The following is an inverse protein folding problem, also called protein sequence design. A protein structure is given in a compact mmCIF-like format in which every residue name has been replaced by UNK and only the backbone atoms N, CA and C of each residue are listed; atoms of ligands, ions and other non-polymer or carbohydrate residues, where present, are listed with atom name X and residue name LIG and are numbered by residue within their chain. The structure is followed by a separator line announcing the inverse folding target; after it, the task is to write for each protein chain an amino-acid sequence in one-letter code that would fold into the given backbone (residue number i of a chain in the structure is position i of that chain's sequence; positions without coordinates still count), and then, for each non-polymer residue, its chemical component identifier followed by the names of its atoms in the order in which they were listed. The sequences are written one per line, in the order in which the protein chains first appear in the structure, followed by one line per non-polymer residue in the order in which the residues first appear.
data_IF_662752620479
#
_entry.id   IF_662752620479
#
_cell.length_a   1.000
_cell.length_b   1.000
_cell.length_c   1.000
_cell.angle_alpha   90.00
_cell.angle_beta   90.00
_cell.angle_gamma   90.00
#
_symmetry.space_group_name_H-M   'P 1'
#
loop_
_entity.id
_entity.type
_entity.pdbx_description
1 polymer ?
#
# COMPACT_ATOMS: atom_id res chain seq x y z
N UNK A 1 -72.56 34.07 33.85
CA UNK A 1 -72.30 35.40 33.84
C UNK A 1 -71.30 35.34 33.81
N UNK A 2 -69.81 35.35 33.76
CA UNK A 2 -68.41 36.29 33.72
C UNK A 2 -67.78 36.49 32.60
N UNK A 3 -67.73 38.11 32.57
CA UNK A 3 -66.98 38.57 31.29
C UNK A 3 -65.82 38.76 31.18
N UNK A 4 -64.95 38.19 30.03
CA UNK A 4 -63.85 38.08 29.56
C UNK A 4 -63.47 39.50 29.16
N UNK A 5 -62.33 39.77 29.96
CA UNK A 5 -62.01 41.19 28.93
C UNK A 5 -60.68 40.98 28.44
N UNK A 6 -60.92 41.46 27.35
CA UNK A 6 -59.01 41.47 26.67
C UNK A 6 -58.81 42.78 26.64
N UNK A 7 -57.22 42.31 26.66
CA UNK A 7 -56.22 43.22 26.77
C UNK A 7 -56.13 44.26 25.52
N UNK A 8 -56.04 45.56 25.83
CA UNK A 8 -56.44 46.34 24.79
C UNK A 8 -55.14 46.45 23.98
N UNK A 9 -54.94 46.47 22.87
CA UNK A 9 -53.94 46.47 21.98
C UNK A 9 -52.96 47.96 21.60
N UNK A 10 -52.67 48.92 22.77
CA UNK A 10 -52.10 49.78 23.08
C UNK A 10 -51.07 49.50 24.06
N UNK A 11 -51.13 48.07 24.72
CA UNK A 11 -49.45 48.19 25.75
C UNK A 11 -48.98 47.19 24.49
N UNK A 12 -49.14 46.58 23.04
CA UNK A 12 -47.82 45.96 22.46
C UNK A 12 -47.07 47.00 21.94
N UNK A 13 -47.73 48.24 21.45
CA UNK A 13 -46.70 48.80 20.58
C UNK A 13 -45.50 49.62 21.32
N UNK A 14 -45.44 49.68 22.90
CA UNK A 14 -44.33 50.25 23.54
C UNK A 14 -43.37 49.40 23.99
N UNK A 15 -43.73 48.09 23.84
CA UNK A 15 -42.67 46.83 23.82
C UNK A 15 -41.56 46.57 23.02
N UNK A 16 -42.17 46.81 21.62
CA UNK A 16 -41.09 46.80 20.39
C UNK A 16 -40.05 48.03 19.84
N UNK A 17 -40.16 48.91 20.71
CA UNK A 17 -39.39 50.08 20.16
C UNK A 17 -38.09 49.72 20.83
N UNK A 18 -37.46 49.16 22.07
CA UNK A 18 -36.55 49.21 22.90
C UNK A 18 -35.52 48.13 22.22
N UNK A 19 -35.75 47.30 21.42
CA UNK A 19 -34.69 46.11 20.69
C UNK A 19 -34.15 46.35 19.86
N UNK A 20 -33.61 48.05 19.39
CA UNK A 20 -32.76 48.06 17.96
C UNK A 20 -31.66 48.92 18.74
N UNK A 21 -31.15 48.44 19.76
CA UNK A 21 -29.70 49.05 19.49
C UNK A 21 -28.87 48.40 20.39
N UNK A 22 -28.32 47.17 19.67
CA UNK A 22 -27.20 46.16 20.26
C UNK A 22 -26.41 45.75 18.76
N UNK A 23 -25.56 46.60 18.46
CA UNK A 23 -24.84 46.58 17.49
C UNK A 23 -24.16 45.49 17.90
N UNK A 24 -24.52 44.44 17.85
CA UNK A 24 -23.38 43.10 18.00
C UNK A 24 -22.15 42.97 17.04
N UNK A 25 -21.20 44.23 17.05
CA UNK A 25 -20.09 43.85 16.44
C UNK A 25 -19.92 42.52 16.52
N UNK A 26 -20.05 41.61 15.59
CA UNK A 26 -19.19 39.90 15.26
C UNK A 26 -17.83 40.55 15.30
N UNK A 27 -17.11 40.44 16.93
CA UNK A 27 -15.85 40.71 17.53
C UNK A 27 -15.13 39.12 16.18
N UNK A 28 -14.51 39.49 15.01
CA UNK A 28 -13.61 38.77 14.01
C UNK A 28 -12.98 38.37 15.37
N UNK A 29 -12.42 37.29 15.66
CA UNK A 29 -11.42 36.68 16.73
C UNK A 29 -9.90 37.03 16.30
N UNK A 30 -9.14 37.67 16.49
CA UNK A 30 -8.34 38.60 16.32
C UNK A 30 -7.40 37.86 16.81
N UNK A 31 -6.29 36.80 15.75
CA UNK A 31 -5.15 35.58 16.56
C UNK A 31 -4.27 36.34 16.94
N UNK A 32 -4.82 36.17 18.28
CA UNK A 32 -3.66 36.65 19.56
C UNK A 32 -2.17 35.85 18.93
N UNK A 33 -1.14 36.80 18.98
CA UNK A 33 -0.09 36.50 19.06
C UNK A 33 0.60 35.71 19.52
N UNK A 34 1.12 34.02 19.38
CA UNK A 34 1.40 33.19 20.05
C UNK A 34 2.50 33.48 20.79
N UNK A 35 2.51 33.24 21.54
CA UNK A 35 4.21 34.04 22.35
C UNK A 35 4.67 32.11 22.03
N UNK A 36 6.35 32.90 21.69
CA UNK A 36 7.18 31.48 20.98
C UNK A 36 6.86 30.61 22.19
N UNK A 37 7.33 30.67 23.32
CA UNK A 37 7.30 29.67 24.27
C UNK A 37 6.33 28.98 24.48
N UNK A 38 4.72 29.15 24.04
CA UNK A 38 3.63 28.39 24.44
C UNK A 38 3.36 27.65 22.78
N UNK A 39 3.86 28.27 21.62
CA UNK A 39 4.30 27.74 20.98
C UNK A 39 4.69 26.36 20.68
N UNK A 40 5.95 26.76 20.97
CA UNK A 40 7.39 25.75 21.21
C UNK A 40 6.48 24.48 21.89
N UNK A 41 5.50 24.73 23.12
CA UNK A 41 5.08 24.06 24.14
C UNK A 41 4.35 22.91 23.81
N UNK A 42 2.87 23.71 22.52
CA UNK A 42 2.09 22.72 22.43
C UNK A 42 2.17 22.24 20.92
N UNK A 43 2.94 23.21 20.03
CA UNK A 43 3.10 22.69 18.61
C UNK A 43 4.61 22.00 18.31
N UNK A 44 5.64 23.33 19.01
CA UNK A 44 7.14 22.75 18.20
C UNK A 44 7.89 21.70 18.80
N UNK A 45 7.45 21.09 19.58
CA UNK A 45 7.85 19.78 19.92
C UNK A 45 7.16 18.67 19.24
N UNK A 46 6.46 18.88 18.73
CA UNK A 46 5.97 18.07 17.61
C UNK A 46 6.44 18.05 16.04
N UNK A 47 7.15 19.08 15.82
CA UNK A 47 7.90 19.38 14.34
C UNK A 47 9.51 19.18 14.93
N UNK A 48 9.78 18.73 15.91
CA UNK A 48 11.23 18.23 16.79
C UNK A 48 11.00 17.13 16.39
N UNK A 49 9.90 16.16 16.57
CA UNK A 49 9.80 14.93 16.44
C UNK A 49 9.92 14.52 15.33
N UNK A 50 8.99 15.20 14.50
CA UNK A 50 8.54 14.58 13.36
C UNK A 50 10.29 14.95 12.05
N UNK A 51 11.19 16.05 12.48
CA UNK A 51 12.87 16.76 11.78
C UNK A 51 12.88 15.16 12.32
N UNK A 52 13.31 14.66 13.41
CA UNK A 52 13.76 13.57 13.73
C UNK A 52 13.58 12.78 13.01
N UNK A 53 12.24 11.96 13.10
CA UNK A 53 11.93 11.08 12.20
C UNK A 53 12.57 10.76 11.17
N UNK A 54 12.21 12.02 10.64
CA UNK A 54 12.54 12.17 8.66
C UNK A 54 14.01 11.97 8.96
N UNK A 55 14.69 12.70 9.55
CA UNK A 55 16.51 12.34 8.91
C UNK A 55 16.55 11.10 9.45
N UNK A 56 15.57 10.53 10.65
CA UNK A 56 16.21 8.69 11.14
C UNK A 56 15.49 8.02 9.85
N UNK A 57 14.54 7.91 8.83
CA UNK A 57 14.09 7.75 7.97
C UNK A 57 14.23 7.59 6.64
N UNK A 58 15.49 8.61 6.49
CA UNK A 58 16.02 9.24 5.06
C UNK A 58 17.35 9.12 5.40
N UNK A 59 18.33 9.32 6.31
CA UNK A 59 19.25 8.24 6.42
C UNK A 59 19.92 7.23 6.05
N UNK A 60 19.07 6.36 5.94
CA UNK A 60 19.40 4.77 5.54
C UNK A 60 19.56 4.78 3.81
N UNK A 61 18.55 5.83 3.50
CA UNK A 61 18.09 5.96 2.37
C UNK A 61 19.72 6.42 1.68
N UNK A 62 19.52 7.79 2.09
CA UNK A 62 21.00 8.66 2.01
C UNK A 62 22.35 7.59 1.71
N UNK A 63 22.58 6.67 2.62
CA UNK A 63 23.27 5.62 2.51
C UNK A 63 23.96 4.69 1.70
N UNK A 64 22.42 4.17 1.17
CA UNK A 64 22.59 3.32 -0.37
C UNK A 64 22.70 4.17 -1.34
N UNK A 65 22.55 5.32 -1.40
CA UNK A 65 22.28 6.25 -2.44
C UNK A 65 24.28 6.53 -3.26
N UNK A 66 24.55 7.07 -1.73
CA UNK A 66 25.71 7.41 -1.20
C UNK A 66 27.11 6.11 -1.24
N UNK A 67 26.59 4.73 -1.15
CA UNK A 67 27.34 3.93 -1.55
C UNK A 67 26.99 2.81 -3.15
N UNK A 68 26.25 3.90 -3.81
CA UNK A 68 26.16 2.99 -5.04
C UNK A 68 26.97 4.23 -5.86
N UNK A 69 27.14 5.27 -5.44
CA UNK A 69 27.73 6.35 -6.20
C UNK A 69 29.59 6.08 -6.16
N UNK A 70 29.98 5.35 -5.52
CA UNK A 70 31.45 4.85 -4.94
C UNK A 70 32.21 3.82 -5.71
N UNK A 71 33.02 4.25 -6.37
CA UNK A 71 33.77 3.48 -7.04
C UNK A 71 34.17 2.06 -6.56
N UNK A 72 34.19 1.17 -6.90
CA UNK A 72 34.75 -0.17 -5.69
C UNK A 72 34.83 -0.52 -4.38
N UNK A 73 33.46 0.23 -3.89
CA UNK A 73 32.97 0.33 -2.59
C UNK A 73 32.98 -1.36 -1.93
N UNK A 74 33.82 -1.17 -0.50
CA UNK A 74 33.39 -2.55 0.33
C UNK A 74 32.67 -1.92 1.09
N UNK A 75 31.94 -2.65 1.87
CA UNK A 75 30.85 -2.72 3.02
C UNK A 75 32.01 -1.97 3.93
N UNK A 76 32.99 -2.46 4.42
CA UNK A 76 34.08 -2.18 5.89
C UNK A 76 34.15 -0.50 5.05
N UNK A 77 34.70 0.17 3.94
CA UNK A 77 35.03 1.06 3.67
C UNK A 77 33.85 2.10 3.28
N UNK A 78 32.59 1.84 3.06
CA UNK A 78 31.86 2.58 3.47
C UNK A 78 31.41 4.19 4.42
N UNK A 79 32.30 4.40 5.17
CA UNK A 79 31.77 4.89 6.38
C UNK A 79 31.80 6.67 6.34
N UNK A 80 31.95 7.19 5.17
CA UNK A 80 31.71 8.37 4.91
C UNK A 80 30.71 8.02 3.49
N UNK A 81 30.28 9.49 4.20
CA UNK A 81 29.14 9.92 2.68
C UNK A 81 29.52 10.59 1.68
N UNK A 82 29.19 10.27 0.43
CA UNK A 82 29.50 11.27 -0.78
C UNK A 82 31.03 11.60 -1.13
N UNK A 83 31.69 10.37 -0.92
CA UNK A 83 33.00 10.96 -0.79
C UNK A 83 33.46 11.03 -2.80
N UNK A 84 32.66 10.00 -3.41
CA UNK A 84 32.80 10.06 -4.62
C UNK A 84 31.10 10.53 -5.51
N UNK A 85 31.14 10.66 -6.52
CA UNK A 85 30.09 10.87 -7.67
C UNK A 85 30.11 10.16 -9.02
N UNK A 86 30.39 8.98 -8.63
CA UNK A 86 30.79 7.82 -10.27
C UNK A 86 29.33 7.11 -10.18
N UNK A 87 29.25 6.77 -11.65
CA UNK A 87 27.97 6.12 -12.32
C UNK A 87 28.82 4.93 -12.42
N UNK A 88 29.92 4.56 -12.74
CA UNK A 88 30.58 3.18 -13.19
C UNK A 88 29.47 2.39 -12.16
N UNK A 89 29.04 1.82 -11.51
CA UNK A 89 28.69 1.23 -10.67
C UNK A 89 27.18 0.47 -11.48
N UNK A 90 26.45 1.43 -12.27
CA UNK A 90 25.17 1.33 -12.64
C UNK A 90 25.56 0.94 -14.12
N UNK A 91 26.73 1.44 -14.66
CA UNK A 91 27.26 0.67 -16.26
C UNK A 91 28.00 -0.37 -15.81
N UNK A 92 28.45 -1.42 -15.15
CA UNK A 92 28.90 -2.32 -14.76
C UNK A 92 27.62 -3.38 -14.30
N UNK A 93 26.65 -3.00 -13.71
CA UNK A 93 25.27 -3.48 -13.48
C UNK A 93 24.95 -3.93 -14.45
N UNK A 94 24.73 -2.90 -15.75
CA UNK A 94 24.15 -4.13 -17.11
C UNK A 94 24.97 -4.58 -18.07
N UNK A 95 26.19 -4.41 -17.65
CA UNK A 95 27.33 -5.13 -18.65
C UNK A 95 27.64 -6.62 -18.15
N UNK A 96 27.57 -7.08 -17.20
CA UNK A 96 27.81 -8.57 -16.63
C UNK A 96 26.86 -9.58 -17.36
N UNK A 97 27.14 -10.27 -18.03
CA UNK A 97 26.52 -11.81 -18.52
C UNK A 97 26.15 -12.49 -18.09
N UNK A 98 26.63 -12.59 -17.27
CA UNK A 98 26.42 -13.83 -15.59
C UNK A 98 25.43 -13.36 -15.07
N UNK A 99 25.43 -12.47 -14.99
CA UNK A 99 24.12 -11.25 -14.23
C UNK A 99 23.18 -10.56 -14.72
N UNK A 100 22.20 -11.13 -15.28
CA UNK A 100 21.70 -10.39 -16.32
C UNK A 100 20.27 -9.03 -15.76
N UNK A 101 21.04 -7.98 -14.80
CA UNK A 101 20.14 -7.17 -14.09
C UNK A 101 19.08 -6.79 -14.81
N UNK A 102 19.03 -6.24 -16.26
CA UNK A 102 17.82 -5.89 -17.42
C UNK A 102 16.69 -7.09 -17.29
N UNK A 103 17.26 -8.24 -17.27
CA UNK A 103 15.62 -9.14 -17.30
C UNK A 103 14.96 -9.25 -15.82
N UNK A 104 16.07 -9.67 -14.64
CA UNK A 104 15.45 -9.47 -13.43
C UNK A 104 14.64 -8.03 -12.75
N UNK A 105 14.85 -7.26 -13.59
CA UNK A 105 14.39 -5.76 -13.21
C UNK A 105 13.19 -5.95 -14.23
N UNK A 106 12.65 -6.68 -15.43
CA UNK A 106 11.58 -6.86 -16.05
C UNK A 106 10.52 -7.79 -15.47
N UNK A 107 11.19 -9.27 -14.77
CA UNK A 107 10.58 -10.05 -14.49
C UNK A 107 9.88 -9.62 -13.46
N UNK A 108 10.55 -8.90 -12.25
CA UNK A 108 10.35 -8.40 -11.27
C UNK A 108 9.09 -7.59 -11.06
N UNK A 109 8.97 -6.48 -12.59
CA UNK A 109 8.20 -6.09 -12.89
C UNK A 109 6.82 -6.68 -13.27
N UNK A 110 7.05 -7.54 -14.02
CA UNK A 110 6.05 -9.03 -14.54
C UNK A 110 5.09 -9.50 -13.47
N UNK A 111 5.89 -10.12 -13.02
CA UNK A 111 5.65 -11.20 -11.80
C UNK A 111 5.03 -10.03 -10.44
N UNK A 112 5.58 -8.88 -10.06
CA UNK A 112 5.19 -8.15 -8.99
C UNK A 112 3.68 -7.52 -9.55
N UNK A 113 3.78 -6.93 -10.84
CA UNK A 113 2.48 -6.53 -11.73
C UNK A 113 1.28 -7.10 -12.13
N UNK A 114 1.46 -8.31 -12.22
CA UNK A 114 0.79 -9.79 -12.51
C UNK A 114 0.00 -10.16 -11.05
N UNK A 115 0.95 -10.20 -9.61
CA UNK A 115 0.68 -10.88 -8.85
C UNK A 115 -0.65 -9.55 -8.03
N UNK A 116 -0.37 -8.18 -8.29
CA UNK A 116 -0.88 -7.52 -7.32
C UNK A 116 -2.40 -7.21 -8.31
N UNK A 117 -1.81 -7.27 -9.44
CA UNK A 117 -3.38 -7.10 -10.02
C UNK A 117 -4.71 -8.15 -9.78
N UNK A 118 -4.00 -9.23 -10.04
CA UNK A 118 -4.84 -10.45 -10.06
C UNK A 118 -5.62 -10.80 -8.11
N UNK A 119 -4.45 -9.91 -6.76
CA UNK A 119 -4.54 -10.22 -5.47
C UNK A 119 -5.81 -8.94 -5.66
N UNK A 120 -5.84 -7.80 -6.24
CA UNK A 120 -7.06 -6.78 -6.20
C UNK A 120 -7.83 -7.29 -6.64
N UNK A 121 -7.87 -8.32 -7.96
CA UNK A 121 -9.39 -8.37 -8.53
C UNK A 121 -9.47 -9.55 -8.36
N UNK A 122 -8.95 -10.76 -7.63
CA UNK A 122 -9.57 -11.65 -7.07
C UNK A 122 -9.94 -11.36 -5.31
N UNK A 123 -9.22 -10.53 -4.86
CA UNK A 123 -9.62 -10.44 -3.52
C UNK A 123 -11.00 -9.71 -3.41
N UNK A 124 -10.94 -8.53 -4.22
CA UNK A 124 -11.82 -7.47 -4.65
C UNK A 124 -13.53 -8.19 -4.59
N UNK A 125 -13.32 -9.71 -5.75
CA UNK A 125 -14.71 -10.07 -5.66
C UNK A 125 -14.71 -11.67 -4.52
N UNK A 126 -13.94 -12.06 -3.97
CA UNK A 126 -13.90 -12.80 -2.86
C UNK A 126 -14.79 -11.31 -1.69
N UNK A 127 -14.17 -10.44 -1.63
CA UNK A 127 -14.70 -9.72 -0.82
C UNK A 127 -16.35 -8.68 -1.17
N UNK A 128 -16.37 -8.96 -2.23
CA UNK A 128 -18.15 -8.52 -2.53
C UNK A 128 -18.82 -9.42 -2.09
N UNK A 129 -18.36 -10.53 -2.71
CA UNK A 129 -19.00 -12.04 -2.07
C UNK A 129 -19.39 -12.29 -0.66
N UNK A 130 -18.66 -12.53 0.23
CA UNK A 130 -18.37 -11.95 1.53
C UNK A 130 -19.47 -11.34 1.97
N UNK A 131 -19.30 -9.70 1.71
CA UNK A 131 -19.81 -8.90 2.20
C UNK A 131 -21.55 -8.23 1.43
N UNK A 132 -21.41 -8.72 0.39
CA UNK A 132 -23.37 -8.48 -0.02
C UNK A 132 -23.98 -10.07 -0.39
N UNK A 133 -23.02 -10.58 -0.63
CA UNK A 133 -23.87 -12.27 -0.80
C UNK A 133 -24.19 -13.00 0.33
N UNK A 134 -25.14 -14.08 0.38
CA UNK A 134 -25.87 -14.59 1.39
C UNK A 134 -25.53 -16.00 0.93
N UNK A 135 -24.30 -16.42 1.50
CA UNK A 135 -24.66 -18.41 1.74
C UNK A 135 -24.01 -18.92 2.89
N UNK A 136 -24.04 -20.37 2.82
CA UNK A 136 -23.57 -20.71 3.50
C UNK A 136 -21.95 -21.09 4.13
N UNK A 137 -21.57 -21.00 5.13
CA UNK A 137 -20.51 -21.08 5.40
C UNK A 137 -19.66 -19.73 5.08
N UNK A 138 -20.31 -18.62 4.77
CA UNK A 138 -19.39 -16.77 4.68
C UNK A 138 -18.79 -16.82 5.73
N UNK A 139 -19.11 -17.00 7.24
CA UNK A 139 -18.53 -16.79 8.39
C UNK A 139 -17.26 -17.58 8.95
N UNK A 140 -17.34 -18.73 8.46
CA UNK A 140 -16.45 -19.93 8.57
C UNK A 140 -15.29 -19.50 7.35
N UNK A 141 -15.72 -19.13 5.92
CA UNK A 141 -14.79 -18.89 5.48
C UNK A 141 -13.73 -17.81 5.33
N UNK A 142 -14.43 -16.58 5.53
CA UNK A 142 -13.76 -15.75 6.39
C UNK A 142 -12.90 -15.57 7.66
N UNK A 143 -13.56 -16.58 8.13
CA UNK A 143 -11.90 -17.18 9.24
C UNK A 143 -10.99 -17.74 8.91
N UNK A 144 -11.47 -18.73 8.21
CA UNK A 144 -10.38 -19.61 8.05
C UNK A 144 -9.46 -19.32 7.37
N UNK A 145 -9.69 -18.10 6.19
CA UNK A 145 -9.06 -17.15 5.64
C UNK A 145 -8.18 -16.60 6.21
N UNK A 146 -8.20 -16.42 7.49
CA UNK A 146 -7.41 -15.53 8.66
C UNK A 146 -6.67 -16.57 9.05
N UNK A 147 -6.96 -17.64 9.80
CA UNK A 147 -6.39 -18.75 9.95
C UNK A 147 -5.48 -19.45 9.22
N UNK A 148 -5.64 -19.64 8.21
CA UNK A 148 -4.72 -20.35 7.39
C UNK A 148 -3.37 -18.88 7.19
N UNK A 149 -3.40 -17.45 7.24
CA UNK A 149 -2.59 -17.01 6.99
C UNK A 149 -2.16 -16.21 8.42
N UNK A 150 -2.21 -17.23 9.64
CA UNK A 150 -1.34 -17.43 10.64
C UNK A 150 -0.21 -18.27 10.57
N UNK A 151 -0.27 -19.42 9.73
CA UNK A 151 0.53 -20.37 9.73
C UNK A 151 1.77 -19.78 8.93
N UNK A 152 2.95 -19.84 9.40
CA UNK A 152 4.36 -19.31 9.18
C UNK A 152 4.30 -19.74 7.50
N UNK A 153 4.53 -18.60 6.70
CA UNK A 153 5.07 -19.71 5.29
C UNK A 153 6.31 -19.85 5.16
N UNK A 154 7.41 -19.47 6.01
CA UNK A 154 8.59 -19.85 5.88
C UNK A 154 8.18 -21.52 6.26
N UNK A 155 7.74 -22.41 6.70
CA UNK A 155 7.20 -23.23 7.14
C UNK A 155 6.62 -24.13 6.18
N UNK A 156 6.29 -23.74 4.68
CA UNK A 156 5.35 -24.12 4.24
C UNK A 156 6.11 -23.81 3.13
N UNK A 157 7.60 -23.44 2.57
CA UNK A 157 8.84 -23.58 1.74
C UNK A 157 8.85 -25.14 1.39
N UNK A 158 8.70 -25.82 1.87
CA UNK A 158 9.40 -27.08 1.65
C UNK A 158 8.29 -28.38 0.68
N UNK A 159 6.40 -27.78 1.47
CA UNK A 159 5.68 -28.36 1.09
C UNK A 159 5.05 -27.30 -0.60
N UNK A 160 5.86 -26.25 -0.82
CA UNK A 160 5.67 -25.50 -1.89
C UNK A 160 6.64 -25.43 -2.87
N UNK A 161 7.72 -26.09 -2.54
CA UNK A 161 8.66 -27.00 -3.65
C UNK A 161 8.43 -28.24 -4.06
N UNK A 162 8.11 -29.23 -3.07
CA UNK A 162 7.24 -30.80 -3.59
C UNK A 162 6.05 -30.06 -4.38
N UNK A 163 5.18 -29.14 -3.79
CA UNK A 163 4.02 -29.09 -4.73
C UNK A 163 4.31 -28.95 -6.12
N UNK A 164 5.26 -27.90 -6.41
CA UNK A 164 5.44 -26.92 -7.64
C UNK A 164 6.37 -28.63 -8.23
N UNK A 165 6.99 -28.95 -8.03
CA UNK A 165 7.82 -30.17 -8.62
C UNK A 165 6.95 -30.91 -9.20
N UNK A 166 5.84 -31.81 -8.50
CA UNK A 166 4.44 -32.64 -8.96
C UNK A 166 3.61 -32.05 -9.75
N UNK A 167 3.69 -30.87 -9.54
CA UNK A 167 2.94 -29.80 -10.92
C UNK A 167 3.51 -29.58 -12.17
N UNK A 168 4.94 -29.89 -11.92
CA UNK A 168 5.34 -29.56 -12.98
C UNK A 168 6.03 -30.56 -14.10
N UNK A 169 5.56 -32.27 -13.04
CA UNK A 169 5.56 -33.12 -13.81
C UNK A 169 4.85 -33.18 -15.09
N UNK A 170 3.69 -32.69 -14.69
CA UNK A 170 2.41 -32.29 -15.43
C UNK A 170 2.01 -31.17 -16.51
N UNK A 171 2.51 -30.26 -15.33
CA UNK A 171 2.23 -28.90 -16.41
C UNK A 171 3.51 -27.99 -15.83
N UNK A 172 4.45 -27.87 -16.90
CA UNK A 172 5.53 -27.60 -16.81
C UNK A 172 6.07 -25.77 -16.84
N UNK A 173 4.32 -25.25 -17.55
CA UNK A 173 4.69 -24.31 -17.17
C UNK A 173 3.82 -23.50 -15.81
N UNK A 174 3.95 -24.39 -14.75
CA UNK A 174 3.11 -24.24 -13.35
C UNK A 174 4.28 -24.75 -12.94
N UNK A 175 5.15 -25.81 -13.12
CA UNK A 175 6.50 -25.91 -11.91
C UNK A 175 6.95 -25.42 -11.42
N UNK A 176 8.40 -25.73 -11.13
CA UNK A 176 9.36 -25.08 -10.91
C UNK A 176 10.10 -24.64 -11.92
N UNK A 177 10.82 -23.34 -11.90
CA UNK A 177 11.24 -22.42 -12.79
C UNK A 177 10.90 -22.01 -13.42
N UNK A 178 9.55 -21.78 -13.11
CA UNK A 178 8.27 -20.89 -14.08
C UNK A 178 7.67 -20.46 -13.25
N UNK A 179 8.08 -18.87 -13.83
CA UNK A 179 7.37 -17.51 -13.11
C UNK A 179 5.87 -17.31 -12.98
N UNK A 180 5.13 -17.91 -13.65
CA UNK A 180 3.72 -18.71 -13.45
C UNK A 180 3.92 -19.71 -12.39
N UNK A 181 4.16 -20.57 -12.30
CA UNK A 181 4.49 -21.20 -10.40
C UNK A 181 4.83 -20.15 -9.58
N UNK A 182 5.23 -19.34 -9.30
CA UNK A 182 5.86 -18.08 -8.36
C UNK A 182 4.55 -17.68 -8.28
N UNK A 183 4.07 -16.85 -9.14
CA UNK A 183 2.64 -16.05 -9.21
C UNK A 183 1.46 -16.83 -8.39
N UNK A 184 1.62 -18.21 -8.87
CA UNK A 184 0.44 -18.56 -8.12
C UNK A 184 0.89 -18.68 -6.85
N UNK A 185 1.74 -19.00 -6.10
CA UNK A 185 2.31 -19.34 -4.93
C UNK A 185 2.03 -17.90 -4.50
N UNK A 186 2.31 -16.68 -4.92
CA UNK A 186 2.26 -15.17 -3.98
C UNK A 186 1.00 -15.34 -4.26
N UNK A 187 -0.08 -15.29 -4.67
CA UNK A 187 -1.71 -15.28 -5.09
C UNK A 187 -2.63 -15.83 -3.57
N UNK A 188 -1.54 -17.11 -3.19
CA UNK A 188 -2.06 -18.31 -2.39
C UNK A 188 -1.85 -17.63 -0.86
N UNK A 189 -0.89 -16.89 -0.93
CA UNK A 189 -0.13 -16.24 0.37
C UNK A 189 -0.94 -14.92 0.61
N UNK A 190 -1.34 -14.16 -0.49
CA UNK A 190 -1.86 -12.20 -0.61
C UNK A 190 -3.06 -12.75 -0.18
N UNK A 191 -4.12 -13.57 -1.16
CA UNK A 191 -5.46 -13.72 -1.29
C UNK A 191 -6.18 -13.66 0.37
N UNK A 192 -5.51 -14.27 1.38
CA UNK A 192 -5.88 -14.31 2.84
C UNK A 192 -6.28 -12.85 3.49
N UNK A 193 -5.12 -12.32 3.63
CA UNK A 193 -5.40 -10.90 4.44
C UNK A 193 -5.68 -9.73 3.77
N UNK A 194 -5.51 -9.69 2.18
CA UNK A 194 -5.76 -8.70 1.22
C UNK A 194 -7.64 -8.71 1.58
N UNK A 195 -8.46 -10.35 0.98
CA UNK A 195 -9.52 -10.01 0.90
C UNK A 195 -10.33 -9.77 2.27
N UNK A 196 -9.89 -9.66 3.21
CA UNK A 196 -10.58 -9.29 4.40
C UNK A 196 -10.28 -7.89 4.80
N UNK A 197 -9.16 -6.99 4.23
CA UNK A 197 -8.77 -6.21 4.76
C UNK A 197 -9.92 -5.00 3.17
N UNK A 198 -10.33 -5.85 2.43
CA UNK A 198 -11.41 -5.65 1.22
C UNK A 198 -12.59 -5.77 1.93
N UNK A 199 -13.03 -6.41 2.80
CA UNK A 199 -14.07 -6.98 3.02
C UNK A 199 -14.44 -6.02 3.99
N UNK A 200 -13.51 -5.59 5.09
CA UNK A 200 -14.22 -4.68 6.05
C UNK A 200 -14.26 -3.29 5.34
N UNK A 201 -13.68 -2.73 4.49
CA UNK A 201 -13.76 -1.53 3.73
C UNK A 201 -15.11 -1.56 2.66
N UNK A 202 -15.37 -2.99 2.04
CA UNK A 202 -16.87 -3.26 1.48
C UNK A 202 -18.07 -2.95 2.07
N UNK A 203 -17.88 -3.39 3.40
CA UNK A 203 -19.21 -2.87 4.49
C UNK A 203 -19.10 -1.33 4.95
N UNK A 204 -18.35 -0.67 4.60
CA UNK A 204 -18.70 0.74 4.53
C UNK A 204 -19.50 1.04 4.03
N UNK A 205 -19.49 0.52 2.85
CA UNK A 205 -20.25 1.14 1.36
C UNK A 205 -21.89 0.51 1.99
N UNK A 206 -22.55 1.73 2.06
CA UNK A 206 -24.19 1.71 1.86
C UNK A 206 -24.95 0.36 1.48
N UNK A 207 -25.72 -0.72 1.76
CA UNK A 207 -26.48 -1.53 1.42
C UNK A 207 -27.30 -0.98 -0.03
N UNK A 208 -27.80 -0.01 1.12
CA UNK A 208 -29.06 0.72 -0.22
C UNK A 208 -28.33 1.11 -1.48
N UNK A 209 -27.30 1.50 -1.89
CA UNK A 209 -26.78 1.69 -2.98
C UNK A 209 -26.69 1.00 -4.16
N UNK A 210 -26.82 -0.53 -3.57
CA UNK A 210 -26.84 -2.08 -4.25
C UNK A 210 -28.16 -2.08 -4.67
N UNK A 211 -29.35 -1.83 -3.34
CA UNK A 211 -30.23 -2.23 -3.74
C UNK A 211 -31.49 -1.30 -4.91
N UNK A 212 -30.77 -0.10 -4.63
CA UNK A 212 -31.15 0.84 -5.64
C UNK A 212 -30.73 0.72 -7.06
N UNK A 213 -30.06 -0.19 -7.85
CA UNK A 213 -28.87 -0.38 -8.59
C UNK A 213 -30.12 -1.75 -9.26
N UNK A 214 -30.31 -2.62 -8.48
CA UNK A 214 -31.53 -3.43 -8.65
C UNK A 214 -32.99 -3.14 -8.95
N UNK A 215 -33.34 -2.02 -8.09
CA UNK A 215 -34.63 -1.49 -8.45
C UNK A 215 -34.62 -0.94 -9.78
N UNK A 216 -32.96 -0.71 -10.45
CA UNK A 216 -33.08 0.15 -11.96
C UNK A 216 -32.56 -1.28 -12.77
N UNK A 217 -32.59 -2.42 -12.54
CA UNK A 217 -32.70 -3.53 -13.26
C UNK A 217 -31.16 -4.14 -13.17
N UNK A 218 -30.26 -3.51 -12.50
CA UNK A 218 -28.52 -4.30 -12.58
C UNK A 218 -28.53 -4.68 -11.99
N UNK A 219 -27.28 -6.13 -13.12
CA UNK A 219 -27.48 -7.58 -12.29
C UNK A 219 -25.85 -7.10 -11.37
N UNK A 220 -25.79 -8.08 -10.48
CA UNK A 220 -25.01 -8.27 -9.93
C UNK A 220 -23.07 -7.82 -10.43
N UNK A 221 -23.21 -8.53 -11.78
CA UNK A 221 -22.06 -8.19 -12.06
C UNK A 221 -21.77 -6.69 -12.39
N UNK A 222 -23.20 -6.34 -12.65
CA UNK A 222 -22.96 -4.39 -13.43
C UNK A 222 -22.71 -3.52 -11.89
N UNK A 223 -23.28 -4.13 -10.76
CA UNK A 223 -23.82 -3.41 -9.68
C UNK A 223 -21.94 -3.18 -9.31
N UNK A 224 -20.76 -4.46 -9.46
CA UNK A 224 -19.75 -4.48 -9.05
C UNK A 224 -18.66 -4.05 -9.95
N UNK A 225 -18.94 -3.92 -11.20
CA UNK A 225 -18.14 -3.62 -11.69
C UNK A 225 -17.70 -1.94 -12.65
N UNK A 226 -19.34 -1.41 -12.29
CA UNK A 226 -19.79 0.23 -12.67
C UNK A 226 -19.73 1.26 -11.41
N UNK A 227 -20.31 0.40 -10.17
CA UNK A 227 -20.30 1.26 -9.17
C UNK A 227 -19.18 0.56 -7.91
N UNK A 228 -19.83 -0.66 -7.36
CA UNK A 228 -18.97 -0.91 -5.83
C UNK A 228 -17.13 -0.80 -6.30
N UNK A 229 -16.54 -1.20 -7.10
CA UNK A 229 -15.68 -1.04 -7.18
C UNK A 229 -15.22 0.23 -7.37
N UNK A 230 -15.48 1.15 -8.03
CA UNK A 230 -15.15 2.57 -7.95
C UNK A 230 -15.36 3.47 -6.39
N UNK A 231 -16.14 3.03 -5.73
CA UNK A 231 -16.76 3.49 -4.55
C UNK A 231 -15.58 3.10 -3.62
N UNK A 232 -15.12 1.72 -3.62
CA UNK A 232 -13.89 1.15 -2.86
C UNK A 232 -12.09 1.02 -3.82
N UNK A 233 -12.60 2.04 -4.89
CA UNK A 233 -10.45 2.59 -5.44
C UNK A 233 -10.35 2.56 -3.83
N UNK A 234 -9.90 3.61 -3.20
CA UNK A 234 -9.21 4.07 -2.37
C UNK A 234 -8.29 2.57 -1.30
N UNK A 235 -9.17 1.39 -1.18
CA UNK A 235 -8.83 0.36 -0.44
C UNK A 235 -7.92 -0.62 -1.38
N UNK A 236 -8.63 -0.27 -3.00
CA UNK A 236 -8.32 -1.47 -4.38
C UNK A 236 -6.57 -0.95 -4.65
N UNK A 237 -6.69 0.52 -4.49
CA UNK A 237 -5.14 0.98 -4.27
C UNK A 237 -4.31 0.63 -3.57
N UNK A 238 -4.24 0.60 -1.83
CA UNK A 238 -3.50 0.03 -1.01
C UNK A 238 -3.15 -1.27 -0.99
N UNK A 239 -4.20 -2.24 -1.60
CA UNK A 239 -4.10 -3.99 -1.84
C UNK A 239 -3.13 -3.92 -2.57
N UNK A 240 -3.12 -3.55 -3.74
CA UNK A 240 -2.52 -3.48 -5.08
C UNK A 240 -1.08 -3.15 -4.75
N UNK A 241 -1.04 -1.51 -4.36
CA UNK A 241 0.93 -1.23 -3.93
C UNK A 241 0.89 -2.39 -2.58
N UNK A 242 0.44 -2.86 -1.45
CA UNK A 242 1.16 -3.29 -0.76
C UNK A 242 1.26 -5.42 -1.27
N UNK A 243 0.38 -5.37 -2.17
CA UNK A 243 0.68 -6.68 -2.92
C UNK A 243 2.15 -6.44 -3.65
N UNK A 244 2.17 -5.52 -4.16
CA UNK A 244 3.16 -5.31 -5.24
C UNK A 244 4.82 -5.20 -4.39
N UNK A 245 4.62 -4.23 -3.49
CA UNK A 245 5.51 -4.05 -2.72
C UNK A 245 6.09 -5.56 -1.91
N UNK A 246 5.44 -6.65 -1.49
CA UNK A 246 5.14 -7.80 -1.25
C UNK A 246 5.79 -8.47 -2.05
N UNK A 247 5.68 -8.88 -3.03
CA UNK A 247 6.28 -9.87 -4.69
C UNK A 247 7.39 -9.21 -4.92
N UNK A 248 7.56 -7.60 -5.15
CA UNK A 248 8.92 -7.39 -5.44
C UNK A 248 10.23 -7.68 -4.82
N UNK A 249 9.60 -7.64 -3.28
CA UNK A 249 10.77 -7.09 -2.11
C UNK A 249 10.96 -9.21 -1.57
N UNK A 250 10.26 -9.89 -2.39
CA UNK A 250 10.10 -11.19 -1.61
C UNK A 250 11.43 -11.85 -2.58
N UNK A 251 12.21 -12.58 -1.25
CA UNK A 251 13.61 -13.20 -1.86
C UNK A 251 13.75 -14.96 -1.76
N UNK A 252 12.81 -15.51 -0.65
CA UNK A 252 13.12 -16.84 0.14
C UNK A 252 12.21 -17.68 -0.58
N UNK A 253 11.42 -17.64 -1.08
CA UNK A 253 10.06 -18.73 -2.21
C UNK A 253 10.79 -18.44 -3.33
N UNK A 254 11.16 -17.30 -4.39
CA UNK A 254 11.57 -16.88 -5.24
C UNK A 254 13.12 -17.54 -5.46
N UNK A 255 14.01 -17.28 -4.74
CA UNK A 255 15.56 -18.46 -4.95
C UNK A 255 15.33 -19.86 -4.91
N UNK A 256 14.10 -20.40 -4.26
CA UNK A 256 13.52 -22.06 -4.78
C UNK A 256 12.95 -22.04 -5.66
N UNK A 257 12.37 -21.44 -6.44
CA UNK A 257 11.38 -21.26 -7.05
C UNK A 257 12.13 -21.55 -8.68
N UNK A 258 12.90 -20.36 -8.75
CA UNK A 258 14.06 -19.46 -9.79
C UNK A 258 14.74 -19.93 -9.29
N UNK A 259 15.62 -20.83 -10.05
CA UNK A 259 16.95 -21.24 -10.13
C UNK A 259 17.84 -20.80 -11.14
N UNK A 260 16.99 -20.37 -12.18
CA UNK A 260 17.55 -20.24 -13.74
C UNK A 260 18.06 -18.51 -13.93
N UNK A 261 18.99 -18.00 -13.39
CA UNK A 261 19.66 -16.72 -13.75
C UNK A 261 18.70 -15.70 -14.52
N UNK A 262 18.33 -16.42 -15.52
CA UNK A 262 17.38 -15.36 -16.99
C UNK A 262 15.39 -15.49 -16.30
N UNK A 263 15.10 -16.58 -15.61
CA UNK A 263 14.01 -16.24 -14.69
C UNK A 263 13.93 -15.42 -13.59
N UNK A 264 14.94 -15.60 -12.70
CA UNK A 264 15.38 -14.53 -11.76
C UNK A 264 14.77 -13.47 -11.20
N UNK A 265 13.83 -13.17 -10.09
CA UNK A 265 13.79 -11.86 -9.92
C UNK A 265 15.23 -10.79 -9.14
N UNK A 266 14.60 -9.42 -9.26
CA UNK A 266 15.95 -8.38 -8.63
C UNK A 266 16.37 -9.19 -7.17
N UNK A 267 14.94 -9.07 -6.24
CA UNK A 267 15.53 -9.85 -4.98
C UNK A 267 16.38 -11.21 -5.36
N UNK A 268 16.40 -11.99 -6.16
CA UNK A 268 17.26 -13.26 -6.11
C UNK A 268 18.68 -12.68 -6.70
N UNK A 269 18.11 -12.46 -7.76
CA UNK A 269 19.47 -11.55 -8.55
C UNK A 269 20.18 -10.35 -7.62
N UNK A 270 20.51 -9.73 -6.80
CA UNK A 270 20.77 -8.55 -5.96
C UNK A 270 21.70 -9.48 -5.15
N UNK A 271 21.06 -10.13 -4.73
CA UNK A 271 21.61 -11.26 -3.55
C UNK A 271 23.04 -12.18 -3.82
N UNK A 272 23.08 -12.31 -4.99
CA UNK A 272 24.21 -13.24 -5.81
C UNK A 272 25.33 -12.22 -5.52
N UNK A 273 25.22 -10.40 -5.60
CA UNK A 273 26.58 -9.42 -5.56
C UNK A 273 26.62 -9.50 -4.40
N UNK A 274 26.24 -10.01 -3.80
CA UNK A 274 27.12 -9.88 -1.95
C UNK A 274 27.12 -11.46 -1.12
N UNK A 275 26.64 -12.74 -2.18
CA UNK A 275 26.56 -13.68 -1.99
C UNK A 275 28.28 -14.81 -2.50
N UNK A 276 28.63 -13.98 -3.23
CA UNK A 276 29.81 -14.46 -3.87
C UNK A 276 30.84 -14.30 -3.41
N UNK A 277 31.73 -13.39 -3.31
CA UNK A 277 32.81 -12.66 -2.40
C UNK A 277 32.78 -11.74 -1.06
N UNK A 278 32.61 -11.70 -0.36
CA UNK A 278 32.41 -10.62 1.06
C UNK A 278 32.55 -9.48 0.35
N UNK A 279 31.80 -8.50 0.40
CA UNK A 279 31.78 -6.87 0.63
C UNK A 279 32.27 -6.66 -1.61
N UNK A 280 33.04 -7.10 -1.81
CA UNK A 280 33.53 -6.74 -3.02
C UNK A 280 32.49 -5.60 -4.15
N UNK A 281 31.38 -6.31 -3.81
CA UNK A 281 30.44 -5.41 -4.92
C UNK A 281 29.17 -4.81 -4.36
N UNK A 282 29.12 -4.09 -3.15
CA UNK A 282 28.93 -3.51 -2.05
C UNK A 282 27.75 -2.41 -3.12
N UNK A 283 28.91 -1.63 -3.90
CA UNK A 283 28.74 -0.47 -4.31
C UNK A 283 27.66 -0.76 -5.57
N UNK A 284 27.68 -2.42 -6.14
CA UNK A 284 27.07 -2.49 -7.57
C UNK A 284 26.11 -2.89 -6.99
N UNK A 285 25.88 -3.74 -5.97
CA UNK A 285 24.52 -3.99 -5.01
C UNK A 285 23.47 -2.92 -4.85
N UNK A 286 24.24 -1.66 -4.37
CA UNK A 286 23.51 -0.34 -3.78
C UNK A 286 23.02 0.29 -5.02
N UNK A 287 23.82 0.38 -6.20
CA UNK A 287 23.50 0.99 -7.38
C UNK A 287 22.00 -0.16 -7.61
N UNK A 288 22.39 -1.29 -7.87
CA UNK A 288 21.17 -1.85 -7.95
C UNK A 288 19.73 -1.74 -7.49
N UNK A 289 19.87 -2.24 -5.66
CA UNK A 289 18.85 -1.63 -4.76
C UNK A 289 18.34 -0.11 -5.31
N UNK A 290 18.78 0.89 -5.43
CA UNK A 290 18.29 2.35 -6.05
C UNK A 290 17.69 2.08 -7.11
N UNK A 291 17.85 1.48 -7.98
CA UNK A 291 17.35 1.26 -9.05
C UNK A 291 16.20 0.47 -8.99
N UNK A 292 16.10 -0.89 -8.18
CA UNK A 292 15.27 -1.63 -7.64
C UNK A 292 13.91 -0.94 -7.27
N UNK A 293 14.27 0.69 -6.26
CA UNK A 293 13.22 1.15 -5.09
C UNK A 293 11.96 1.92 -6.28
N UNK A 294 12.82 2.29 -7.84
CA UNK A 294 12.18 3.12 -8.58
C UNK A 294 10.86 2.67 -9.21
N UNK A 295 10.50 1.25 -9.58
CA UNK A 295 9.42 0.96 -9.19
C UNK A 295 8.26 0.86 -8.73
N UNK A 296 8.83 0.67 -6.84
CA UNK A 296 7.60 0.77 -6.04
C UNK A 296 7.41 2.27 -6.19
N UNK A 297 8.54 3.60 -5.95
CA UNK A 297 8.30 4.31 -5.88
C UNK A 297 7.16 5.53 -7.05
N UNK A 298 7.33 4.61 -8.30
CA UNK A 298 6.71 4.77 -9.31
C UNK A 298 4.77 4.52 -8.98
N UNK A 299 4.84 3.31 -8.64
CA UNK A 299 3.65 2.76 -8.73
C UNK A 299 2.92 4.23 -7.15
N UNK A 300 3.55 3.73 -5.95
CA UNK A 300 3.28 4.42 -4.70
C UNK A 300 2.95 6.09 -5.53
N UNK A 301 3.66 6.92 -6.32
CA UNK A 301 2.89 8.38 -6.87
C UNK A 301 1.52 8.41 -7.44
N UNK A 302 1.89 6.89 -8.21
CA UNK A 302 0.68 6.85 -9.31
C UNK A 302 -0.49 6.71 -8.21
N UNK A 303 -0.08 6.07 -7.29
CA UNK A 303 -1.95 5.75 -7.13
C UNK A 303 -2.16 6.62 -5.01
N UNK A 304 -1.20 7.11 -4.70
CA UNK A 304 -1.27 7.90 -3.58
C UNK A 304 -2.33 9.40 -3.40
N UNK A 305 -2.96 9.72 -5.06
CA UNK A 305 -4.41 10.41 -4.76
C UNK A 305 -5.54 9.40 -4.10
N UNK A 306 -5.43 8.40 -4.22
CA UNK A 306 -6.50 7.49 -4.25
C UNK A 306 -6.43 6.85 -2.76
N UNK A 307 -5.20 6.80 -2.02
CA UNK A 307 -4.71 6.47 -0.54
C UNK A 307 -5.24 7.34 0.67
N UNK A 308 -4.54 8.69 -0.60
CA UNK A 308 -4.64 9.77 0.81
C UNK A 308 -6.53 10.18 0.61
N UNK A 309 -7.11 10.34 -0.28
CA UNK A 309 -8.26 10.42 -0.33
C UNK A 309 -9.49 9.63 0.33
N UNK A 310 -8.81 8.41 0.23
CA UNK A 310 -9.52 7.37 1.11
C UNK A 310 -9.43 7.60 2.69
N UNK A 311 -8.06 7.82 3.49
CA UNK A 311 -7.97 8.18 4.69
C UNK A 311 -8.72 9.55 5.23
N UNK A 312 -8.85 10.89 4.21
CA UNK A 312 -9.68 11.74 4.69
C UNK A 312 -10.97 12.10 4.29
N UNK A 313 -11.46 11.27 3.71
CA UNK A 313 -13.40 10.89 3.52
C UNK A 313 -14.11 10.45 5.05
N UNK A 314 -13.10 9.52 5.65
CA UNK A 314 -13.65 8.71 6.98
C UNK A 314 -13.52 9.56 7.96
N UNK A 315 -12.64 10.73 8.19
CA UNK A 315 -12.08 11.85 9.13
C UNK A 315 -13.23 13.00 9.29
N UNK A 316 -13.98 12.98 8.46
CA UNK A 316 -15.29 14.36 8.06
C UNK A 316 -16.28 13.76 8.76
N UNK A 317 -16.68 13.49 10.21
CA UNK A 317 -17.74 13.49 10.91
C UNK A 317 -18.02 14.72 11.20
#
# INVERSE_FOLDING_TARGET
MSESTAPSAVGVAAASAGLIDGEDERRIPTKRPVRPGRWFRDTGWRHVVAVVLVVFAVFPLLYVVSASLRPNGTLVGSNALFTSLDLTNYVKLFQNPSQPFGLWFINTLIIGGITAVLTVFLGAMAAYAFSRMRFTGRRVGLLSLMLIQMFPQFLAVVAIFLLLAAIGDVFPALGLGSQLGLIMVYLGGALGVNTYLMYGFFNTVPVSIDEAAKIDGASHAQIFFTIILRLVAPILAVVGLLSFIASTGEYVIASIVLTDPNTQTLAVGLYAFISQKFSNNWSIFAAGAVLSALPVMAVFLGLQKYIVGGLTAGSVK
#
